data_IF_367750705308
#
_entry.id   IF_367750705308
#
_cell.length_a   1.000
_cell.length_b   1.000
_cell.length_c   1.000
_cell.angle_alpha   90.00
_cell.angle_beta   90.00
_cell.angle_gamma   90.00
#
_symmetry.space_group_name_H-M   'P 1'
#
loop_
_entity.id
_entity.type
_entity.pdbx_description
1 polymer ?
#
# COMPACT_ATOMS: atom_id res chain seq x y z
N UNK A 1 3.78 -27.61 39.15
CA UNK A 1 3.57 -27.79 37.92
C UNK A 1 3.01 -27.58 36.36
N UNK A 2 1.61 -27.12 36.91
CA UNK A 2 0.91 -26.51 35.86
C UNK A 2 1.62 -24.99 35.13
N UNK A 3 2.05 -24.31 36.21
CA UNK A 3 2.60 -23.41 35.48
C UNK A 3 3.64 -22.64 34.86
N UNK A 4 4.20 -23.65 35.33
CA UNK A 4 5.91 -23.90 34.72
C UNK A 4 5.57 -24.76 33.02
N UNK A 5 4.39 -25.13 33.03
CA UNK A 5 4.55 -25.79 31.62
C UNK A 5 3.38 -24.93 30.77
N UNK A 6 3.05 -23.70 31.43
CA UNK A 6 2.53 -22.50 30.46
C UNK A 6 3.43 -22.05 29.77
N UNK A 7 4.76 -21.57 31.10
CA UNK A 7 5.48 -20.34 30.64
C UNK A 7 6.56 -21.22 29.73
N UNK A 8 6.91 -22.56 29.57
CA UNK A 8 7.93 -23.09 28.91
C UNK A 8 6.89 -23.13 27.47
N UNK A 9 5.59 -23.61 27.31
CA UNK A 9 4.82 -23.56 26.12
C UNK A 9 4.94 -22.08 25.32
N UNK A 10 4.73 -20.95 26.34
CA UNK A 10 5.02 -19.45 25.96
C UNK A 10 6.16 -19.23 25.31
N UNK A 11 7.67 -19.82 25.80
CA UNK A 11 8.87 -19.43 25.71
C UNK A 11 8.79 -20.51 24.44
N UNK A 12 7.82 -21.49 23.98
CA UNK A 12 8.34 -22.32 22.80
C UNK A 12 7.33 -21.54 21.35
N UNK A 13 6.41 -21.07 21.96
CA UNK A 13 5.40 -20.08 20.75
C UNK A 13 6.18 -19.18 20.48
N UNK A 14 6.35 -18.60 19.31
CA UNK A 14 6.33 -17.15 18.63
C UNK A 14 5.04 -16.69 18.88
N UNK A 15 4.30 -16.02 19.58
CA UNK A 15 3.71 -15.57 19.97
C UNK A 15 3.08 -14.40 18.23
N UNK A 16 1.79 -15.18 17.62
CA UNK A 16 1.73 -14.76 16.53
C UNK A 16 1.41 -13.40 16.82
N UNK A 17 0.74 -12.34 17.91
CA UNK A 17 0.94 -10.95 18.44
C UNK A 17 2.35 -10.48 17.89
N UNK A 18 3.30 -10.87 18.58
CA UNK A 18 4.88 -10.29 18.52
C UNK A 18 5.26 -10.16 16.88
N UNK A 19 4.66 -11.02 15.62
CA UNK A 19 4.70 -10.29 14.47
C UNK A 19 4.24 -9.09 13.63
N UNK A 20 3.24 -8.45 14.88
CA UNK A 20 2.42 -7.39 14.30
C UNK A 20 2.66 -6.31 15.41
N UNK A 21 2.76 -5.38 15.39
CA UNK A 21 2.79 -3.95 15.86
C UNK A 21 2.14 -2.73 15.40
N UNK A 22 2.16 -1.83 16.32
CA UNK A 22 1.60 -0.41 16.16
C UNK A 22 2.09 0.72 16.72
N UNK A 23 2.38 1.71 15.94
CA UNK A 23 3.03 2.78 16.49
C UNK A 23 2.44 3.96 16.09
N UNK A 24 1.70 4.84 17.12
CA UNK A 24 1.84 6.31 16.61
C UNK A 24 2.34 7.02 16.02
N UNK A 25 3.64 6.78 15.40
CA UNK A 25 4.40 7.57 14.89
C UNK A 25 4.92 7.01 13.09
N UNK A 26 4.24 5.62 13.10
CA UNK A 26 4.18 4.71 11.75
C UNK A 26 2.95 4.45 11.57
N UNK A 27 2.90 4.75 9.95
CA UNK A 27 1.28 4.34 9.21
C UNK A 27 0.44 5.02 10.05
N UNK A 28 0.36 6.59 10.74
CA UNK A 28 -1.02 6.65 11.46
C UNK A 28 -1.46 5.88 12.36
N UNK A 29 -0.56 5.27 13.15
CA UNK A 29 -1.26 4.07 14.34
C UNK A 29 -1.59 3.14 13.97
N UNK A 30 -1.79 2.60 12.39
CA UNK A 30 -1.89 1.67 11.77
C UNK A 30 -1.20 -0.24 12.26
N UNK A 31 -2.16 -0.70 12.59
CA UNK A 31 -1.44 -2.62 12.06
C UNK A 31 -0.61 -2.34 11.20
N UNK A 32 0.41 -2.98 11.55
CA UNK A 32 1.96 -3.82 10.54
C UNK A 32 1.86 -4.69 10.81
N UNK A 33 2.72 -5.02 9.88
CA UNK A 33 3.86 -6.16 10.70
C UNK A 33 4.97 -5.65 10.78
N UNK A 34 5.84 -5.88 12.38
CA UNK A 34 6.62 -5.84 13.25
C UNK A 34 7.87 -5.05 12.02
N UNK A 35 8.64 -4.20 12.67
CA UNK A 35 10.12 -4.04 11.68
C UNK A 35 9.95 -3.67 10.58
N UNK A 36 8.34 -3.40 10.20
CA UNK A 36 8.41 -3.05 8.50
C UNK A 36 6.94 -2.20 8.38
N UNK A 37 7.06 -1.42 7.14
CA UNK A 37 5.93 -0.59 6.82
C UNK A 37 4.88 -0.78 6.33
N UNK A 38 4.65 -2.15 6.34
CA UNK A 38 3.62 -2.70 5.39
C UNK A 38 2.67 -2.85 6.22
N UNK A 39 1.22 -2.16 6.25
CA UNK A 39 0.23 -2.75 7.00
C UNK A 39 -0.72 -4.18 7.10
N UNK A 40 -1.60 -4.62 7.64
CA UNK A 40 -2.52 -5.19 7.69
C UNK A 40 -3.21 -5.60 6.19
N UNK A 41 -3.92 -4.37 6.29
CA UNK A 41 -3.88 -3.67 5.36
C UNK A 41 -3.99 -3.92 3.84
N UNK A 42 -2.83 -4.03 4.02
CA UNK A 42 -1.74 -3.64 2.50
C UNK A 42 -2.16 -5.46 2.45
N UNK A 43 -1.79 -6.03 3.16
CA UNK A 43 -1.76 -7.47 3.13
C UNK A 43 -3.31 -8.21 2.31
N UNK A 44 -4.12 -7.63 3.14
CA UNK A 44 -5.49 -7.87 2.98
C UNK A 44 -5.69 -7.59 1.75
N UNK A 45 -5.61 -6.65 1.22
CA UNK A 45 -6.09 -5.87 0.31
C UNK A 45 -5.47 -7.06 -1.25
N UNK A 46 -4.21 -7.15 -1.04
CA UNK A 46 -3.52 -8.18 -1.79
C UNK A 46 -4.48 -9.90 -1.97
N UNK A 47 -4.79 -10.13 -1.01
CA UNK A 47 -5.05 -11.41 -0.73
C UNK A 47 -6.91 -10.98 -1.38
N UNK A 48 -7.81 -9.92 -1.24
CA UNK A 48 -8.53 -9.54 -1.72
C UNK A 48 -8.93 -9.90 -3.48
N UNK A 49 -7.80 -9.35 -3.81
CA UNK A 49 -7.47 -9.31 -5.44
C UNK A 49 -7.04 -10.42 -5.71
N UNK A 50 -6.50 -11.79 -4.85
CA UNK A 50 -6.78 -12.98 -5.64
C UNK A 50 -5.11 -13.38 -5.35
N UNK A 51 -4.22 -13.03 -4.41
CA UNK A 51 -3.40 -13.22 -4.15
C UNK A 51 -2.83 -14.25 -3.40
N UNK A 52 -2.05 -15.35 -3.25
CA UNK A 52 -2.08 -16.36 -2.42
C UNK A 52 -0.71 -15.17 -1.48
N UNK A 53 -0.98 -16.38 -0.43
CA UNK A 53 0.72 -15.97 1.00
C UNK A 53 1.65 -16.18 0.31
N UNK A 54 2.24 -17.11 -0.52
CA UNK A 54 3.11 -16.89 -1.06
C UNK A 54 3.48 -16.19 -2.05
N UNK A 55 2.36 -15.50 -3.18
CA UNK A 55 2.45 -14.41 -4.15
C UNK A 55 3.05 -13.32 -3.20
N UNK A 56 2.18 -13.05 -1.72
CA UNK A 56 2.23 -11.47 -1.28
C UNK A 56 3.96 -11.59 -1.12
N UNK A 57 4.05 -12.79 -0.22
CA UNK A 57 5.92 -13.44 0.30
C UNK A 57 6.72 -12.77 -0.67
N UNK A 58 6.29 -13.04 -1.79
CA UNK A 58 7.26 -12.83 -3.03
C UNK A 58 7.59 -11.56 -3.61
N UNK A 59 6.26 -10.94 -3.13
CA UNK A 59 6.38 -9.46 -3.92
C UNK A 59 6.86 -8.62 -2.86
N UNK A 60 7.09 -9.06 -1.20
CA UNK A 60 7.86 -8.64 -0.53
C UNK A 60 8.96 -9.55 0.09
N UNK A 61 9.97 -9.36 -0.65
CA UNK A 61 11.24 -10.41 -0.17
C UNK A 61 11.72 -10.12 1.31
N UNK A 62 11.30 -9.12 1.74
CA UNK A 62 12.01 -9.24 3.20
C UNK A 62 10.72 -9.41 4.57
N UNK A 63 9.61 -10.27 4.08
CA UNK A 63 8.61 -10.65 4.49
C UNK A 63 8.90 -12.07 4.91
N UNK A 64 8.78 -12.75 5.62
CA UNK A 64 8.50 -14.10 6.28
C UNK A 64 6.97 -14.87 5.77
N UNK A 65 6.96 -15.74 5.31
CA UNK A 65 5.60 -16.63 5.40
C UNK A 65 5.27 -16.51 6.51
N UNK A 66 5.41 -16.76 7.72
CA UNK A 66 4.81 -16.72 9.01
C UNK A 66 4.23 -14.70 9.24
N UNK A 67 5.09 -13.66 9.07
CA UNK A 67 4.52 -12.92 9.08
C UNK A 67 3.35 -12.58 8.26
N UNK A 68 3.28 -13.00 6.76
CA UNK A 68 2.11 -12.70 5.86
C UNK A 68 1.11 -13.39 6.46
N UNK A 69 1.06 -14.86 7.14
CA UNK A 69 -0.04 -15.16 7.88
C UNK A 69 -0.44 -15.10 9.06
N UNK A 70 0.41 -14.70 9.54
CA UNK A 70 0.34 -13.80 11.20
C UNK A 70 -0.90 -12.78 10.62
N UNK A 71 -0.41 -12.22 9.77
CA UNK A 71 -1.35 -10.70 8.90
C UNK A 71 -2.88 -11.46 8.35
N UNK A 72 -3.03 -12.22 7.83
CA UNK A 72 -4.33 -12.92 7.45
C UNK A 72 -4.82 -13.62 8.66
N UNK A 73 -4.10 -14.33 9.85
CA UNK A 73 -4.91 -14.82 10.72
C UNK A 73 -5.67 -13.64 11.69
N UNK A 74 -5.05 -12.41 11.53
CA UNK A 74 -5.63 -11.36 12.12
C UNK A 74 -6.97 -10.65 11.60
N UNK A 75 -6.46 -10.60 10.08
CA UNK A 75 -7.56 -10.47 8.85
C UNK A 75 -9.16 -11.37 9.42
N UNK A 76 -8.75 -12.80 9.76
CA UNK A 76 -9.65 -13.82 9.85
C UNK A 76 -10.44 -13.74 11.24
N UNK A 77 -9.54 -13.40 12.14
CA UNK A 77 -10.08 -12.86 13.33
C UNK A 77 -10.94 -11.77 13.57
N UNK A 78 -10.44 -10.67 13.10
CA UNK A 78 -11.29 -9.57 13.12
C UNK A 78 -11.88 -8.64 11.60
N UNK A 79 -12.32 -9.81 11.17
CA UNK A 79 -12.92 -9.80 9.63
C UNK A 79 -13.47 -8.06 9.65
N UNK A 80 -14.58 -7.99 10.72
CA UNK A 80 -15.72 -6.71 11.02
C UNK A 80 -14.74 -5.61 10.79
N UNK A 81 -13.89 -5.25 11.73
CA UNK A 81 -12.92 -4.15 12.03
C UNK A 81 -11.96 -3.57 10.93
N UNK A 82 -11.14 -4.86 10.39
CA UNK A 82 -10.63 -4.58 9.34
C UNK A 82 -11.28 -4.46 7.86
N UNK A 83 -12.56 -4.66 7.66
CA UNK A 83 -13.20 -4.44 6.47
C UNK A 83 -13.82 -3.53 6.56
N UNK A 84 -13.92 -2.89 8.14
CA UNK A 84 -14.27 -1.24 8.16
C UNK A 84 -13.49 -0.20 7.86
N UNK A 85 -11.83 -0.50 8.19
CA UNK A 85 -10.97 0.31 8.03
C UNK A 85 -10.51 0.32 6.45
N UNK A 86 -10.75 -1.03 5.99
CA UNK A 86 -10.10 -0.52 4.46
C UNK A 86 -11.42 0.14 3.66
N UNK A 87 -12.51 -0.18 4.06
CA UNK A 87 -13.87 0.43 3.15
C UNK A 87 -13.46 1.95 3.83
N UNK A 88 -13.32 2.96 4.89
CA UNK A 88 -12.72 3.73 5.05
C UNK A 88 -11.25 4.63 4.46
N UNK A 89 -10.20 3.38 4.56
CA UNK A 89 -9.18 4.13 3.24
C UNK A 89 -9.42 4.05 2.07
N UNK A 90 -10.97 3.06 1.57
CA UNK A 90 -11.08 3.35 -0.24
C UNK A 90 -11.99 4.75 0.06
N UNK A 91 -12.46 4.64 0.42
CA UNK A 91 -13.40 6.00 0.68
C UNK A 91 -12.42 7.30 0.91
N UNK A 92 -11.34 7.47 1.64
CA UNK A 92 -10.40 8.99 1.43
C UNK A 92 -9.53 8.58 0.25
N UNK A 93 -9.23 7.69 0.14
CA UNK A 93 -8.64 6.99 -1.47
C UNK A 93 -9.54 7.63 -2.15
N UNK A 94 -10.51 7.31 -2.74
CA UNK A 94 -12.11 8.21 -3.24
C UNK A 94 -12.36 9.36 -3.31
N UNK A 95 -11.97 10.08 -2.55
CA UNK A 95 -12.21 11.40 -2.19
C UNK A 95 -10.58 12.07 -2.15
N UNK A 96 -9.51 11.81 -2.16
CA UNK A 96 -8.54 12.10 -2.81
C UNK A 96 -8.57 12.08 -4.02
N UNK A 97 -8.85 10.70 -5.14
CA UNK A 97 -9.02 10.55 -6.63
C UNK A 97 -9.61 11.43 -6.85
N UNK A 98 -11.11 11.43 -6.42
CA UNK A 98 -12.09 12.66 -6.74
C UNK A 98 -11.88 14.14 -6.67
N UNK A 99 -10.99 14.30 -5.75
CA UNK A 99 -10.18 15.79 -5.54
C UNK A 99 -9.38 15.79 -6.99
N UNK A 100 -8.52 14.77 -7.09
CA UNK A 100 -7.70 14.38 -8.45
C UNK A 100 -8.05 14.15 -9.60
N UNK A 101 -9.39 13.70 -9.51
CA UNK A 101 -9.88 13.46 -11.15
C UNK A 101 -10.98 14.42 -11.39
N UNK A 102 -11.37 15.29 -10.64
CA UNK A 102 -11.87 16.81 -11.11
C UNK A 102 -10.96 17.28 -11.86
N UNK A 103 -9.53 17.24 -11.50
CA UNK A 103 -7.97 17.28 -12.17
C UNK A 103 -8.02 16.53 -13.65
N UNK A 104 -8.54 15.78 -13.67
CA UNK A 104 -8.34 15.01 -15.57
C UNK A 104 -8.35 16.33 -16.68
N UNK A 105 -10.32 17.09 -15.81
CA UNK A 105 -10.48 18.16 -17.08
C UNK A 105 -9.43 19.42 -16.33
N UNK A 106 -9.05 19.32 -15.15
CA UNK A 106 -8.55 20.46 -14.34
C UNK A 106 -6.80 20.52 -14.84
N UNK A 107 -6.11 19.31 -14.92
CA UNK A 107 -4.86 19.09 -15.16
C UNK A 107 -5.09 19.15 -16.95
N UNK A 108 -5.70 18.46 -17.51
CA UNK A 108 -5.62 19.46 -18.96
C UNK A 108 -5.69 20.68 -19.19
N UNK A 109 -6.42 21.55 -18.54
CA UNK A 109 -6.91 23.31 -18.33
C UNK A 109 -5.16 23.81 -17.73
N UNK A 110 -4.98 23.12 -16.92
CA UNK A 110 -3.40 23.87 -16.29
C UNK A 110 -2.27 23.56 -17.30
N UNK A 111 -2.69 22.28 -17.83
CA UNK A 111 -1.23 21.81 -18.78
C UNK A 111 -1.20 23.06 -20.34
N UNK A 112 -2.82 22.63 -20.48
CA UNK A 112 -2.72 23.70 -21.48
C UNK A 112 -2.13 25.13 -20.64
N UNK A 113 -2.92 25.61 -19.69
CA UNK A 113 -2.11 26.91 -19.45
C UNK A 113 -0.91 27.57 -19.16
N UNK A 114 -0.14 26.14 -18.72
CA UNK A 114 1.47 26.00 -18.71
C UNK A 114 1.90 25.89 -20.32
N UNK A 115 1.15 25.59 -21.05
CA UNK A 115 2.17 25.45 -22.64
C UNK A 115 1.51 27.07 -23.08
N UNK A 116 0.66 27.20 -22.72
CA UNK A 116 0.19 29.14 -23.34
C UNK A 116 1.63 29.73 -22.51
N UNK A 117 2.21 29.73 -21.32
CA UNK A 117 2.94 30.74 -20.22
C UNK A 117 4.27 30.36 -20.92
N UNK A 118 4.68 28.73 -20.91
CA UNK A 118 5.97 28.51 -21.63
C UNK A 118 6.13 28.84 -23.34
N UNK A 119 4.86 29.32 -24.07
CA UNK A 119 4.60 29.40 -25.70
C UNK A 119 5.39 28.15 -26.17
N UNK A 120 5.00 27.28 -25.87
CA UNK A 120 5.01 25.58 -25.86
C UNK A 120 3.74 25.31 -26.99
N UNK A 121 3.54 26.04 -28.49
CA UNK A 121 2.78 25.68 -29.54
C UNK A 121 2.90 24.40 -30.00
N UNK A 122 2.17 23.58 -30.60
CA UNK A 122 1.73 22.72 -31.54
C UNK A 122 2.97 22.06 -32.21
N UNK A 123 3.76 23.61 -33.32
CA UNK A 123 4.91 23.79 -33.74
C UNK A 123 5.86 23.36 -33.12
N UNK A 124 6.35 24.20 -31.83
CA UNK A 124 7.20 23.75 -31.07
C UNK A 124 7.09 22.14 -30.13
N UNK A 125 6.13 21.53 -30.45
CA UNK A 125 6.02 20.02 -30.06
C UNK A 125 6.41 19.21 -30.78
N UNK A 126 5.77 20.16 -32.10
CA UNK A 126 6.64 19.21 -33.27
C UNK A 126 7.99 19.08 -33.61
N UNK A 127 8.90 20.12 -33.28
CA UNK A 127 10.19 20.63 -33.54
C UNK A 127 11.38 19.63 -32.22
N UNK A 128 10.35 19.39 -30.78
CA UNK A 128 10.77 18.71 -29.73
C UNK A 128 11.08 17.19 -30.67
N UNK A 129 9.88 16.98 -30.73
CA UNK A 129 9.86 15.63 -31.20
C UNK A 129 10.75 15.20 -32.13
N UNK A 130 10.91 16.11 -33.44
CA UNK A 130 11.60 16.00 -34.40
C UNK A 130 13.05 15.62 -34.16
N UNK A 131 13.12 16.84 -33.00
CA UNK A 131 14.61 16.59 -32.40
C UNK A 131 15.05 15.37 -31.63
N UNK A 132 14.27 14.92 -31.10
CA UNK A 132 14.71 13.86 -30.05
C UNK A 132 14.51 12.68 -31.13
N UNK A 133 13.89 12.33 -32.58
CA UNK A 133 13.84 11.85 -33.37
C UNK A 133 15.50 11.58 -33.96
N UNK A 134 16.05 12.64 -33.94
CA UNK A 134 17.75 13.23 -34.62
C UNK A 134 18.24 12.89 -33.38
N UNK A 135 17.97 12.92 -32.43
CA UNK A 135 19.06 12.16 -31.37
C UNK A 135 18.85 10.84 -31.12
N UNK A 136 18.20 9.75 -31.51
CA UNK A 136 17.98 8.56 -31.42
C UNK A 136 18.35 7.97 -32.88
N UNK A 137 19.49 8.64 -34.18
CA UNK A 137 19.81 7.90 -34.82
C UNK A 137 21.54 8.18 -34.52
#
# INVERSE_FOLDING_TARGET
MEIIFEKELRLMSTEINSLLASSPDICGGRLRIDGTRITINQIVALYKQGSSAEAIANQYPHLTMAQVYAALAYYHANREEVEADLAAEEREAGTQVRLGSTNKEGRLEAFGELQRRLGLTSAKAAEWQDAVREARR
#
